data_IF_402547657099
#
_entry.id   IF_402547657099
#
_cell.length_a   1.000
_cell.length_b   1.000
_cell.length_c   1.000
_cell.angle_alpha   90.00
_cell.angle_beta   90.00
_cell.angle_gamma   90.00
#
_symmetry.space_group_name_H-M   'P 1'
#
loop_
_entity.id
_entity.type
_entity.pdbx_description
1 polymer ?
#
# COMPACT_ATOMS: atom_id res chain seq x y z
N UNK A 1 -33.30 -7.15 -23.58
CA UNK A 1 -34.06 -5.79 -23.44
C UNK A 1 -34.16 -6.79 -21.97
N UNK A 2 -33.00 -6.99 -21.31
CA UNK A 2 -32.97 -6.31 -19.63
C UNK A 2 -33.50 -5.72 -18.63
N UNK A 3 -33.57 -7.24 -17.60
CA UNK A 3 -33.73 -6.19 -16.31
C UNK A 3 -32.91 -6.96 -15.34
N UNK A 4 -32.24 -6.58 -15.04
CA UNK A 4 -30.94 -7.45 -13.82
C UNK A 4 -31.71 -7.92 -12.73
N UNK A 5 -30.98 -8.76 -11.94
CA UNK A 5 -31.37 -9.70 -10.91
C UNK A 5 -30.81 -8.92 -9.90
N UNK A 6 -32.00 -8.43 -8.83
CA UNK A 6 -32.25 -7.68 -8.06
C UNK A 6 -31.30 -8.55 -6.58
N UNK A 7 -29.89 -8.34 -5.98
CA UNK A 7 -29.61 -9.07 -5.25
C UNK A 7 -28.99 -8.41 -4.01
N UNK A 8 -29.66 -8.03 -2.91
CA UNK A 8 -29.28 -7.07 -1.78
C UNK A 8 -28.58 -8.08 -0.91
N UNK A 9 -26.90 -8.59 -0.88
CA UNK A 9 -25.84 -9.05 -0.47
C UNK A 9 -24.70 -8.41 0.17
N UNK A 10 -24.71 -7.19 -0.38
CA UNK A 10 -23.68 -5.90 -0.22
C UNK A 10 -23.46 -5.54 1.25
N UNK A 11 -24.87 -5.03 1.71
CA UNK A 11 -24.91 -4.63 3.37
C UNK A 11 -24.57 -4.98 4.46
N UNK A 12 -24.77 -6.12 4.43
CA UNK A 12 -24.65 -7.11 5.85
C UNK A 12 -23.68 -8.20 6.07
N UNK A 13 -22.70 -7.72 5.34
CA UNK A 13 -21.22 -8.47 5.63
C UNK A 13 -20.15 -7.25 6.10
N UNK A 14 -20.74 -6.08 6.07
CA UNK A 14 -19.57 -5.47 6.63
C UNK A 14 -19.33 -5.11 8.46
N UNK A 15 -20.17 -5.82 9.44
CA UNK A 15 -19.58 -6.10 10.41
C UNK A 15 -18.24 -6.89 10.90
N UNK A 16 -17.43 -6.76 10.48
CA UNK A 16 -16.36 -7.23 10.68
C UNK A 16 -15.37 -6.43 11.48
N UNK A 17 -15.26 -6.11 12.55
CA UNK A 17 -14.22 -5.74 13.39
C UNK A 17 -13.48 -4.64 12.90
N UNK A 18 -14.07 -3.09 13.29
CA UNK A 18 -12.95 -1.96 12.71
C UNK A 18 -11.62 -1.78 13.38
N UNK A 19 -10.30 -2.15 12.74
CA UNK A 19 -9.53 -1.30 13.35
C UNK A 19 -9.58 -0.55 14.62
N UNK A 20 -9.73 -0.80 15.93
CA UNK A 20 -9.87 1.10 16.63
C UNK A 20 -8.83 1.86 16.14
N UNK A 21 -9.42 2.77 16.26
CA UNK A 21 -8.72 4.26 15.86
C UNK A 21 -7.31 4.11 16.27
N UNK A 22 -7.17 3.99 17.89
CA UNK A 22 -5.87 4.31 18.68
C UNK A 22 -5.06 3.16 18.14
N UNK A 23 -5.04 2.20 17.86
CA UNK A 23 -4.51 0.48 17.17
C UNK A 23 -4.10 1.37 15.53
N UNK A 24 -5.14 1.87 14.96
CA UNK A 24 -4.65 2.15 13.35
C UNK A 24 -3.72 3.88 13.74
N UNK A 25 -3.87 4.48 14.44
CA UNK A 25 -2.78 5.73 14.60
C UNK A 25 -1.59 5.30 14.73
N UNK A 26 -1.11 4.28 15.65
CA UNK A 26 -0.14 3.61 16.30
C UNK A 26 0.38 2.88 14.81
N UNK A 27 -0.24 2.26 14.16
CA UNK A 27 0.31 1.69 12.88
C UNK A 27 0.78 2.60 12.18
N UNK A 28 -0.01 3.70 11.85
CA UNK A 28 0.49 4.93 10.93
C UNK A 28 1.63 5.92 10.92
N UNK A 29 1.96 5.98 12.30
CA UNK A 29 3.05 6.34 13.28
C UNK A 29 4.58 5.51 12.16
N UNK A 30 4.47 3.72 12.30
CA UNK A 30 5.32 3.17 12.40
C UNK A 30 5.56 3.12 10.76
N UNK A 31 4.68 3.15 9.97
CA UNK A 31 4.21 3.00 8.64
C UNK A 31 5.20 4.78 8.10
N UNK A 32 4.89 5.53 8.78
CA UNK A 32 5.68 7.16 8.05
C UNK A 32 7.23 6.83 8.93
N UNK A 33 7.52 5.96 9.74
CA UNK A 33 9.36 5.97 9.67
C UNK A 33 9.26 4.67 8.78
N UNK A 34 8.82 3.53 8.35
CA UNK A 34 9.00 2.96 7.48
C UNK A 34 9.15 3.21 5.81
N UNK A 35 8.28 4.15 5.81
CA UNK A 35 8.30 5.30 4.07
C UNK A 35 9.84 6.42 4.48
N UNK A 36 10.21 6.94 5.82
CA UNK A 36 11.17 7.20 5.56
C UNK A 36 12.27 6.59 5.13
N UNK A 37 12.27 5.65 5.86
CA UNK A 37 13.46 4.46 5.44
C UNK A 37 13.39 4.02 4.57
N UNK A 38 12.38 3.86 3.55
CA UNK A 38 12.52 3.27 2.05
C UNK A 38 12.42 4.74 1.02
N UNK A 39 12.56 5.82 1.66
CA UNK A 39 13.22 7.11 0.69
C UNK A 39 14.27 7.29 1.42
N UNK A 40 15.07 7.21 2.06
CA UNK A 40 16.54 6.89 3.00
C UNK A 40 17.24 5.91 1.63
N UNK A 41 16.59 4.44 1.39
CA UNK A 41 17.26 3.88 0.42
C UNK A 41 17.34 3.92 -0.32
N UNK A 42 16.34 4.85 -1.42
CA UNK A 42 16.20 4.90 -2.41
C UNK A 42 16.68 6.49 -3.03
N UNK A 43 17.36 7.17 -2.16
CA UNK A 43 18.71 8.40 -2.18
C UNK A 43 19.73 7.92 -1.93
N UNK A 44 20.20 6.59 -1.80
CA UNK A 44 21.90 5.90 -1.48
C UNK A 44 22.21 6.49 -2.01
N UNK A 45 23.43 7.23 -1.82
CA UNK A 45 24.88 7.60 -3.02
C UNK A 45 25.08 6.19 -4.24
N UNK A 46 25.52 6.13 -4.72
CA UNK A 46 25.87 5.07 -5.81
C UNK A 46 27.18 4.53 -5.07
N UNK A 47 27.90 5.07 -4.54
CA UNK A 47 29.40 4.72 -3.81
C UNK A 47 29.06 4.24 -2.92
N UNK A 48 28.10 3.82 -1.97
CA UNK A 48 28.05 2.89 -0.88
C UNK A 48 26.88 1.95 -1.36
N UNK A 49 26.26 1.70 -2.66
CA UNK A 49 25.17 0.88 -2.89
C UNK A 49 25.87 -0.72 -2.67
N UNK A 50 27.18 -1.30 -3.23
CA UNK A 50 27.76 -2.35 -2.78
C UNK A 50 28.75 -2.64 -1.32
N UNK A 51 28.31 -1.46 -0.66
CA UNK A 51 29.45 -1.44 0.65
C UNK A 51 28.77 -2.39 1.77
N UNK A 52 29.09 -3.10 2.89
CA UNK A 52 28.82 -3.96 3.53
C UNK A 52 27.70 -3.35 4.58
N UNK A 53 28.46 -1.80 4.43
CA UNK A 53 27.34 -0.97 5.46
C UNK A 53 25.93 -0.98 4.85
N UNK A 54 25.61 -0.67 3.79
CA UNK A 54 24.50 -0.71 2.71
C UNK A 54 23.50 -1.99 2.69
N UNK A 55 24.70 -3.10 2.90
CA UNK A 55 23.80 -4.59 3.12
C UNK A 55 23.38 -4.76 4.61
N UNK A 56 23.97 -4.13 5.07
CA UNK A 56 23.68 -4.21 6.93
C UNK A 56 22.06 -3.41 7.18
N UNK A 57 21.95 -2.40 6.21
CA UNK A 57 21.15 -1.38 6.46
C UNK A 57 19.81 -2.19 5.85
N UNK A 58 19.81 -2.79 4.29
CA UNK A 58 19.11 -3.36 3.92
C UNK A 58 18.36 -4.77 4.47
N UNK A 59 19.48 -5.53 5.40
CA UNK A 59 18.96 -6.62 6.06
C UNK A 59 18.04 -5.94 7.31
N UNK A 60 18.76 -4.55 7.76
CA UNK A 60 17.37 -4.42 8.99
C UNK A 60 16.38 -3.95 8.46
N UNK A 61 16.04 -3.49 7.20
CA UNK A 61 14.85 -3.59 6.11
C UNK A 61 14.56 -4.74 5.96
N UNK A 62 14.74 -5.56 5.98
CA UNK A 62 13.96 -7.13 5.80
C UNK A 62 13.42 -7.24 6.97
N UNK A 63 14.38 -6.90 8.04
CA UNK A 63 13.96 -7.68 9.44
C UNK A 63 12.42 -6.79 9.27
N UNK A 64 12.35 -5.37 9.40
CA UNK A 64 11.46 -4.47 9.89
C UNK A 64 10.08 -5.17 8.73
N UNK A 65 10.54 -5.67 7.24
CA UNK A 65 9.34 -6.21 6.67
C UNK A 65 8.57 -7.04 7.54
N UNK A 66 9.54 -8.33 7.59
CA UNK A 66 9.52 -9.72 8.38
C UNK A 66 8.48 -9.27 9.52
N UNK A 67 8.85 -8.73 10.77
CA UNK A 67 8.35 -8.09 11.35
C UNK A 67 7.00 -7.35 11.10
N UNK A 68 6.75 -6.59 10.41
CA UNK A 68 5.02 -6.10 9.94
C UNK A 68 4.22 -7.53 9.36
N UNK A 69 5.05 -7.96 8.34
CA UNK A 69 4.19 -9.38 7.82
C UNK A 69 4.19 -9.97 9.35
N UNK A 70 4.41 -10.42 9.96
CA UNK A 70 4.39 -11.55 11.79
C UNK A 70 3.36 -11.11 12.33
N UNK A 71 2.93 -9.70 12.24
CA UNK A 71 2.10 -8.82 12.80
C UNK A 71 0.79 -8.74 11.62
N UNK A 72 0.89 -9.48 10.55
CA UNK A 72 -0.30 -9.29 9.50
C UNK A 72 -0.40 -8.21 8.91
N UNK A 73 0.82 -7.13 8.92
CA UNK A 73 0.45 -6.04 8.20
C UNK A 73 1.35 -6.14 7.35
N UNK A 74 0.28 -5.80 5.62
CA UNK A 74 0.93 -6.24 4.54
C UNK A 74 1.10 -4.77 3.54
N UNK A 75 1.94 -4.93 2.68
CA UNK A 75 1.54 -3.74 1.58
C UNK A 75 0.99 -4.18 0.37
N UNK A 76 -0.46 -3.24 0.12
CA UNK A 76 -1.20 -3.11 -0.87
C UNK A 76 -0.19 -3.33 -1.95
N UNK A 77 -0.79 -4.60 -2.85
CA UNK A 77 -0.71 -4.42 -4.35
C UNK A 77 -0.66 -3.32 -4.91
N UNK A 78 -0.23 -2.59 -5.92
CA UNK A 78 -0.92 -1.52 -6.44
C UNK A 78 -0.16 -1.51 -8.24
N UNK A 79 0.96 -1.96 -8.54
CA UNK A 79 1.54 -1.64 -10.09
C UNK A 79 0.97 -2.90 -10.69
N UNK A 80 0.27 -2.53 -11.87
CA UNK A 80 -0.41 -3.53 -12.59
C UNK A 80 -1.72 -3.61 -12.28
N UNK A 81 -2.31 -3.41 -10.83
CA UNK A 81 -3.60 -3.82 -10.62
C UNK A 81 -4.82 -2.68 -11.56
N UNK A 82 -6.05 -2.91 -10.77
CA UNK A 82 -6.99 -2.14 -11.53
C UNK A 82 -7.00 -1.00 -10.10
N UNK A 83 -7.46 0.48 -10.26
CA UNK A 83 -7.42 0.91 -9.23
C UNK A 83 -8.97 0.94 -8.33
N UNK A 84 -8.42 0.80 -6.82
CA UNK A 84 -10.08 0.31 -6.33
C UNK A 84 -9.85 1.25 -5.15
N UNK A 85 -11.27 1.66 -5.23
CA UNK A 85 -10.91 3.11 -3.90
C UNK A 85 -11.19 2.40 -2.29
N UNK A 86 -11.62 1.12 -2.27
CA UNK A 86 -11.28 0.41 -0.76
C UNK A 86 -9.90 0.38 -0.22
N UNK A 87 -8.63 0.75 -1.30
CA UNK A 87 -7.58 -0.26 -0.97
C UNK A 87 -6.42 1.42 -1.63
N UNK A 88 -6.73 1.89 -2.49
CA UNK A 88 -6.04 3.05 -3.13
C UNK A 88 -6.63 4.61 -3.01
N UNK A 89 -5.52 5.23 -3.11
CA UNK A 89 -6.19 7.00 -3.46
C UNK A 89 -5.61 7.44 -4.13
N UNK A 90 -6.40 7.41 -5.51
CA UNK A 90 -5.79 7.99 -7.13
C UNK A 90 -4.94 9.65 -6.48
N UNK A 91 -3.95 10.45 -6.51
CA UNK A 91 -3.98 11.38 -6.73
C UNK A 91 -3.48 12.16 -7.82
N UNK A 92 -3.53 11.71 -8.42
CA UNK A 92 -3.23 12.33 -10.45
C UNK A 92 -3.73 11.29 -11.07
N UNK A 93 -4.44 11.62 -12.50
CA UNK A 93 -4.35 10.80 -13.63
C UNK A 93 -3.71 11.25 -14.76
N UNK A 94 -3.08 10.26 -15.80
CA UNK A 94 -2.26 10.47 -16.23
C UNK A 94 -2.15 9.81 -17.93
N UNK A 95 -1.56 10.94 -18.51
CA UNK A 95 -2.04 9.90 -20.29
C UNK A 95 -1.12 8.83 -19.74
N UNK A 96 -1.23 7.51 -19.94
CA UNK A 96 -0.45 6.55 -20.32
C UNK A 96 -0.85 5.20 -21.58
N UNK A 97 0.00 4.71 -21.80
CA UNK A 97 -0.50 3.33 -22.37
C UNK A 97 -1.08 1.72 -22.30
N UNK A 98 -1.50 2.42 -20.70
CA UNK A 98 -1.81 1.47 -20.17
C UNK A 98 -3.53 1.44 -20.18
N UNK A 99 -4.43 0.54 -20.08
CA UNK A 99 -5.80 0.79 -20.03
C UNK A 99 -6.18 1.73 -18.91
N UNK A 100 -7.69 2.71 -19.34
CA UNK A 100 -8.40 3.68 -18.42
C UNK A 100 -8.10 2.96 -16.94
N UNK A 101 -8.12 3.51 -15.22
CA UNK A 101 -8.07 3.01 -14.43
C UNK A 101 -7.08 2.18 -13.96
N UNK A 102 -6.26 1.76 -14.81
CA UNK A 102 -4.84 0.85 -14.26
C UNK A 102 -4.01 1.66 -13.44
N UNK A 103 -3.18 1.43 -12.30
CA UNK A 103 -2.15 2.09 -11.25
C UNK A 103 -1.17 1.69 -12.35
N UNK A 104 -0.54 2.82 -12.45
CA UNK A 104 0.64 3.36 -13.44
C UNK A 104 1.85 3.79 -12.54
N UNK A 105 1.62 4.16 -11.63
CA UNK A 105 2.74 5.03 -10.58
C UNK A 105 1.90 4.74 -8.83
N UNK A 106 3.31 4.17 -7.95
CA UNK A 106 3.15 3.95 -6.76
C UNK A 106 3.59 5.02 -6.14
N UNK A 107 3.13 6.54 -5.50
CA UNK A 107 3.37 7.22 -5.02
C UNK A 107 3.94 7.16 -3.49
N UNK A 108 3.00 5.81 -2.89
CA UNK A 108 3.18 5.89 -1.54
C UNK A 108 2.43 4.55 -1.78
N UNK A 109 3.26 3.46 -0.42
CA UNK A 109 2.35 2.22 -0.35
C UNK A 109 1.80 2.01 0.57
N UNK A 110 0.39 1.75 0.22
CA UNK A 110 -1.11 1.31 1.20
C UNK A 110 -0.34 -0.03 2.07
N UNK A 111 -0.90 0.20 3.20
CA UNK A 111 -0.91 -1.04 4.04
C UNK A 111 -1.95 -1.67 4.38
N UNK A 112 -2.36 -2.83 4.97
CA UNK A 112 -3.23 -3.43 5.32
C UNK A 112 -3.66 -4.48 6.64
N UNK A 113 -3.87 -3.93 7.71
CA UNK A 113 -3.64 -5.20 8.97
C UNK A 113 -5.03 -6.25 8.80
N UNK A 114 -4.25 -7.83 8.76
CA UNK A 114 -5.33 -8.63 8.57
C UNK A 114 -6.49 -8.24 7.49
N UNK A 115 -6.62 -7.79 5.90
CA UNK A 115 -6.87 -7.73 5.00
C UNK A 115 -7.95 -6.11 6.00
N UNK A 116 -7.53 -5.47 6.55
CA UNK A 116 -7.82 -4.16 6.60
C UNK A 116 -7.44 -2.91 6.21
N UNK A 117 -7.83 -2.13 5.67
CA UNK A 117 -6.77 -1.01 5.13
C UNK A 117 -6.24 -0.39 6.29
N UNK A 118 -5.01 0.13 6.73
CA UNK A 118 -4.72 0.84 7.64
C UNK A 118 -4.34 2.85 7.38
N UNK A 119 -3.94 2.19 5.99
CA UNK A 119 -3.74 3.63 5.10
C UNK A 119 -3.85 3.16 3.62
N UNK A 120 -4.71 3.65 2.83
CA UNK A 120 -4.46 3.53 1.51
C UNK A 120 -3.02 3.80 0.63
N UNK A 121 -2.79 3.22 -0.25
CA UNK A 121 -1.76 3.48 -1.00
C UNK A 121 -2.10 4.37 -2.38
N UNK A 122 -1.30 5.56 -2.31
CA UNK A 122 -1.26 6.78 -3.07
C UNK A 122 -0.66 6.62 -4.50
N UNK A 123 -1.35 6.64 -5.36
CA UNK A 123 -1.54 6.08 -6.66
C UNK A 123 -1.58 6.55 -7.90
N UNK A 124 -0.85 7.22 -9.12
CA UNK A 124 -1.20 7.61 -10.00
C UNK A 124 -2.17 6.72 -11.31
N UNK A 125 -3.03 6.94 -11.94
CA UNK A 125 -3.82 6.24 -12.55
C UNK A 125 -3.91 6.80 -14.20
N UNK A 126 -4.16 5.73 -15.00
CA UNK A 126 -4.16 5.43 -16.23
C UNK A 126 -5.13 6.29 -16.81
N UNK A 127 -5.27 7.45 -17.44
CA UNK A 127 -6.48 8.42 -18.12
C UNK A 127 -6.70 8.03 -18.99
#
# INVERSE_FOLDING_TARGET
>A
MSAANIWPVGKERRRITSISKKARNGWFKILNVVDSFEQALKFQPEELKNSEWAKGVLQIKNQLDDFLKSRGVEAIKTLNEKFNPEFHEAIEAIISDAEEGMIVEEVQKGYALHGKVIRPARVKISK
#
